data_IF_083570725077
#
_entry.id   IF_083570725077
#
_cell.length_a   1.000
_cell.length_b   1.000
_cell.length_c   1.000
_cell.angle_alpha   90.00
_cell.angle_beta   90.00
_cell.angle_gamma   90.00
#
_symmetry.space_group_name_H-M   'P 1'
#
loop_
_entity.id
_entity.type
_entity.pdbx_description
1 polymer ?
#
# COMPACT_ATOMS: atom_id res chain seq x y z
N UNK A 1 7.30 -25.49 42.23
CA UNK A 1 7.29 -24.40 41.41
C UNK A 1 6.53 -22.89 42.03
N UNK A 2 7.24 -22.11 42.76
CA UNK A 2 6.06 -21.16 43.15
C UNK A 2 5.63 -19.89 41.55
N UNK A 3 4.64 -19.50 41.48
CA UNK A 3 3.72 -18.51 40.67
C UNK A 3 5.22 -17.81 39.97
N UNK A 4 5.61 -17.28 41.74
CA UNK A 4 6.85 -16.19 40.79
C UNK A 4 8.18 -16.95 40.82
N UNK A 5 8.29 -18.25 40.51
CA UNK A 5 9.62 -18.68 39.87
C UNK A 5 9.01 -18.40 38.31
N UNK A 6 7.70 -18.63 37.86
CA UNK A 6 7.45 -18.78 36.18
C UNK A 6 7.64 -17.32 36.09
N UNK A 7 7.31 -16.30 37.10
CA UNK A 7 7.12 -15.08 36.16
C UNK A 7 8.44 -15.01 36.34
N UNK A 8 9.70 -14.98 36.87
CA UNK A 8 10.73 -14.74 36.61
C UNK A 8 11.77 -15.48 35.18
N UNK A 9 11.49 -16.38 35.12
CA UNK A 9 11.66 -17.33 33.98
C UNK A 9 11.33 -16.58 32.43
N UNK A 10 9.93 -16.56 32.75
CA UNK A 10 9.05 -15.73 31.31
C UNK A 10 9.81 -13.97 30.91
N UNK A 11 10.16 -13.40 32.06
CA UNK A 11 11.04 -12.51 32.05
C UNK A 11 12.84 -12.48 31.47
N UNK A 12 13.41 -14.09 31.79
CA UNK A 12 14.82 -13.60 31.50
C UNK A 12 14.45 -14.29 30.04
N UNK A 13 12.82 -15.27 29.96
CA UNK A 13 13.25 -15.72 28.15
C UNK A 13 13.15 -14.51 27.52
N UNK A 14 11.90 -13.59 27.80
CA UNK A 14 11.60 -12.39 26.23
C UNK A 14 12.67 -11.53 26.78
N UNK A 15 13.64 -11.07 27.57
CA UNK A 15 14.96 -10.59 27.64
C UNK A 15 16.51 -11.28 26.65
N UNK A 16 16.03 -12.58 26.83
CA UNK A 16 17.04 -13.16 25.85
C UNK A 16 16.66 -13.42 24.46
N UNK A 17 15.38 -13.15 24.26
CA UNK A 17 14.81 -13.18 22.65
C UNK A 17 15.32 -11.69 22.30
N UNK A 18 15.00 -11.10 22.62
CA UNK A 18 14.72 -9.37 22.27
C UNK A 18 16.62 -9.35 21.78
N UNK A 19 17.89 -9.71 23.00
CA UNK A 19 18.63 -9.50 22.88
C UNK A 19 19.47 -10.25 21.73
N UNK A 20 18.71 -11.41 21.63
CA UNK A 20 19.17 -12.43 20.73
C UNK A 20 19.01 -11.89 19.12
N UNK A 21 17.73 -11.10 19.21
CA UNK A 21 17.13 -10.47 17.91
C UNK A 21 18.10 -8.93 18.03
N UNK A 22 18.14 -8.20 18.28
CA UNK A 22 19.23 -7.56 18.34
C UNK A 22 21.07 -7.60 17.90
N UNK A 23 20.95 -8.88 18.25
CA UNK A 23 22.50 -9.36 18.04
C UNK A 23 22.40 -10.10 16.86
N UNK A 24 21.37 -10.64 16.22
CA UNK A 24 21.51 -11.44 14.75
C UNK A 24 21.23 -9.95 13.54
N UNK A 25 20.67 -9.00 14.27
CA UNK A 25 20.19 -7.52 13.38
C UNK A 25 21.83 -7.08 12.91
N UNK A 26 22.36 -6.76 14.13
CA UNK A 26 23.84 -5.58 14.43
C UNK A 26 25.25 -6.83 13.11
N UNK A 27 24.93 -8.08 13.60
CA UNK A 27 25.88 -9.18 12.77
C UNK A 27 25.61 -9.15 11.13
N UNK A 28 24.26 -8.76 10.57
CA UNK A 28 24.09 -8.71 9.13
C UNK A 28 24.65 -7.22 8.43
N UNK A 29 24.88 -5.97 9.45
CA UNK A 29 25.11 -5.39 8.82
C UNK A 29 26.86 -5.26 8.33
N UNK A 30 27.39 -5.94 9.51
CA UNK A 30 28.47 -5.93 9.30
C UNK A 30 29.27 -6.98 8.55
N UNK A 31 28.50 -8.29 8.25
CA UNK A 31 28.66 -8.96 7.24
C UNK A 31 28.42 -8.97 5.71
N UNK A 32 27.88 -7.75 5.36
CA UNK A 32 28.10 -6.95 4.22
C UNK A 32 28.76 -6.40 3.50
N UNK A 33 29.95 -5.75 4.31
CA UNK A 33 30.93 -4.80 4.53
C UNK A 33 32.23 -5.34 3.55
N UNK A 34 32.10 -6.86 4.78
CA UNK A 34 33.36 -7.73 4.33
C UNK A 34 33.29 -8.53 2.63
N UNK A 35 32.52 -9.07 1.92
CA UNK A 35 32.08 -9.09 0.84
C UNK A 35 32.41 -8.62 -0.21
N UNK A 36 32.48 -7.22 0.14
CA UNK A 36 32.67 -6.35 -0.99
C UNK A 36 33.88 -5.63 -0.86
N UNK A 37 34.25 -5.58 0.27
CA UNK A 37 35.71 -4.92 0.78
C UNK A 37 37.20 -5.54 0.65
N UNK A 38 37.14 -7.27 0.24
CA UNK A 38 38.10 -7.91 -0.07
C UNK A 38 38.54 -7.41 -1.32
N UNK A 39 38.70 -6.66 -1.82
CA UNK A 39 39.81 -6.23 -2.91
C UNK A 39 41.40 -6.21 -2.72
N UNK A 40 41.49 -7.19 -1.50
CA UNK A 40 43.22 -7.01 -0.90
C UNK A 40 43.89 -7.91 -2.13
N UNK A 41 44.49 -7.21 -2.76
CA UNK A 41 46.05 -7.37 -3.58
C UNK A 41 46.85 -8.70 -3.36
N UNK A 42 46.34 -10.06 -3.48
CA UNK A 42 47.25 -10.96 -3.60
C UNK A 42 48.17 -10.80 -4.76
N UNK A 43 49.28 -11.03 -4.68
CA UNK A 43 50.45 -10.45 -5.55
C UNK A 43 50.41 -11.74 -7.04
N UNK A 44 50.98 -11.19 -7.51
CA UNK A 44 52.01 -11.22 -9.10
C UNK A 44 51.92 -12.44 -9.62
N UNK A 45 50.88 -13.25 -10.25
CA UNK A 45 51.17 -14.19 -11.24
C UNK A 45 51.08 -13.87 -12.25
N UNK A 46 52.66 -13.75 -13.06
CA UNK A 46 52.63 -13.21 -14.93
C UNK A 46 52.06 -14.16 -15.75
N UNK A 47 50.64 -13.74 -16.45
CA UNK A 47 50.23 -14.33 -17.70
C UNK A 47 49.63 -13.18 -18.20
N UNK A 48 49.53 -13.05 -19.52
CA UNK A 48 48.62 -12.06 -20.08
C UNK A 48 47.32 -12.58 -20.26
N UNK A 49 46.86 -14.30 -19.99
CA UNK A 49 45.70 -15.17 -19.58
C UNK A 49 45.11 -14.61 -18.01
N UNK A 50 45.80 -13.55 -16.95
CA UNK A 50 45.52 -13.02 -16.29
C UNK A 50 44.45 -12.12 -16.21
N UNK A 51 44.93 -11.29 -17.37
CA UNK A 51 44.24 -9.96 -17.20
C UNK A 51 42.51 -10.45 -17.73
N UNK A 52 42.70 -11.26 -18.79
CA UNK A 52 41.10 -11.67 -19.35
C UNK A 52 40.85 -12.52 -18.16
N UNK A 53 41.30 -13.02 -17.03
CA UNK A 53 40.71 -13.48 -15.82
C UNK A 53 40.61 -12.76 -15.04
N UNK A 54 40.71 -11.85 -14.49
CA UNK A 54 40.49 -10.52 -14.14
C UNK A 54 39.56 -9.65 -14.40
N UNK A 55 39.35 -9.75 -15.75
CA UNK A 55 38.24 -9.01 -16.54
C UNK A 55 36.89 -10.08 -16.40
N UNK A 56 36.97 -11.12 -16.70
CA UNK A 56 35.97 -11.92 -15.98
C UNK A 56 35.23 -11.80 -15.12
N UNK A 57 36.43 -11.94 -13.82
CA UNK A 57 35.97 -11.68 -12.60
C UNK A 57 35.35 -10.43 -11.96
N UNK A 58 35.98 -9.83 -12.54
CA UNK A 58 34.79 -7.87 -12.46
C UNK A 58 33.87 -8.20 -13.41
N UNK A 59 33.42 -8.73 -14.29
CA UNK A 59 32.80 -8.88 -15.31
C UNK A 59 31.35 -10.07 -13.96
N UNK A 60 31.87 -11.05 -13.85
CA UNK A 60 30.72 -11.54 -12.86
C UNK A 60 30.72 -11.18 -11.47
N UNK A 61 31.41 -10.04 -11.05
CA UNK A 61 31.17 -9.32 -9.41
C UNK A 61 30.04 -8.16 -10.07
N UNK A 62 30.21 -7.60 -11.42
CA UNK A 62 28.99 -6.74 -11.87
C UNK A 62 27.63 -7.51 -11.93
N UNK A 63 28.16 -8.44 -12.79
CA UNK A 63 26.69 -9.47 -12.76
C UNK A 63 25.91 -9.64 -11.70
N UNK A 64 26.57 -9.87 -10.47
CA UNK A 64 26.32 -10.98 -9.25
C UNK A 64 25.50 -9.61 -8.65
N UNK A 65 26.31 -8.09 -8.41
CA UNK A 65 25.74 -6.87 -8.50
C UNK A 65 24.42 -6.32 -8.80
N UNK A 66 24.84 -6.57 -9.87
CA UNK A 66 23.20 -6.04 -10.48
C UNK A 66 22.26 -7.54 -10.30
N UNK A 67 22.42 -8.85 -10.42
CA UNK A 67 21.15 -9.45 -10.42
C UNK A 67 21.14 -9.44 -8.43
N UNK A 68 21.55 -9.20 -7.94
CA UNK A 68 21.17 -8.96 -5.80
C UNK A 68 20.06 -7.62 -6.43
N UNK A 69 20.76 -6.52 -6.88
CA UNK A 69 19.79 -5.38 -7.03
C UNK A 69 18.42 -5.45 -7.49
N UNK A 70 18.69 -6.02 -8.83
CA UNK A 70 17.86 -6.13 -9.69
C UNK A 70 16.80 -7.15 -9.01
N UNK A 71 17.13 -8.42 -7.81
CA UNK A 71 15.79 -9.21 -7.30
C UNK A 71 15.45 -8.36 -6.12
N UNK A 72 15.95 -7.55 -5.48
CA UNK A 72 15.88 -6.52 -4.30
C UNK A 72 14.85 -5.64 -5.02
N UNK A 73 14.66 -4.82 -6.17
CA UNK A 73 13.89 -4.20 -6.80
C UNK A 73 12.74 -4.88 -7.26
N UNK A 74 12.84 -5.94 -7.72
CA UNK A 74 11.99 -7.12 -8.76
C UNK A 74 10.86 -7.46 -7.07
N UNK A 75 11.60 -7.43 -6.19
CA UNK A 75 10.99 -8.01 -4.49
C UNK A 75 9.93 -7.50 -4.37
N UNK A 76 10.26 -5.40 -4.36
CA UNK A 76 9.44 -4.64 -4.07
C UNK A 76 8.83 -4.39 -4.98
N UNK A 77 8.54 -4.49 -6.04
CA UNK A 77 7.99 -3.99 -7.42
C UNK A 77 6.71 -5.27 -7.00
N UNK A 78 7.08 -6.32 -6.74
CA UNK A 78 6.25 -7.31 -6.94
C UNK A 78 4.80 -7.25 -5.79
N UNK A 79 5.60 -7.13 -4.64
CA UNK A 79 4.79 -6.59 -3.21
C UNK A 79 4.28 -5.75 -3.40
N UNK A 80 4.74 -4.51 -3.98
CA UNK A 80 3.54 -3.28 -4.55
C UNK A 80 2.85 -3.79 -5.16
N UNK A 81 2.53 -4.14 -6.56
CA UNK A 81 1.84 -4.40 -7.46
C UNK A 81 0.74 -5.64 -6.80
N UNK A 82 1.39 -6.80 -6.24
CA UNK A 82 0.15 -7.47 -4.84
C UNK A 82 -0.54 -6.81 -4.22
N UNK A 83 -0.11 -6.14 -4.02
CA UNK A 83 -0.93 -4.89 -2.57
C UNK A 83 -1.93 -3.78 -3.42
N UNK A 84 -1.98 -3.31 -4.98
CA UNK A 84 -2.52 -2.96 -5.69
C UNK A 84 -3.59 -4.02 -6.06
N UNK A 85 -3.38 -4.96 -6.71
CA UNK A 85 -4.44 -6.03 -6.94
C UNK A 85 -5.36 -6.43 -6.39
N UNK A 86 -4.94 -6.66 -5.05
CA UNK A 86 -5.87 -6.69 -3.70
C UNK A 86 -6.71 -5.55 -3.53
N UNK A 87 -6.68 -3.86 -3.64
CA UNK A 87 -7.00 -3.05 -3.21
C UNK A 87 -8.47 -2.50 -4.61
N UNK A 88 -7.67 -3.22 -5.74
CA UNK A 88 -7.94 -2.43 -6.69
C UNK A 88 -9.76 -2.42 -7.01
N UNK A 89 -10.16 -3.50 -6.88
CA UNK A 89 -11.19 -4.22 -7.40
C UNK A 89 -12.50 -3.45 -6.27
N UNK A 90 -12.17 -3.22 -4.79
CA UNK A 90 -12.65 -2.54 -3.85
C UNK A 90 -12.55 -0.91 -4.18
N UNK A 91 -11.73 -0.48 -4.83
CA UNK A 91 -10.96 0.84 -5.07
C UNK A 91 -12.37 1.33 -6.47
N UNK A 92 -12.31 -0.01 -6.95
CA UNK A 92 -13.22 0.24 -8.41
C UNK A 92 -14.79 0.50 -8.14
N UNK A 93 -15.08 -0.49 -7.57
CA UNK A 93 -16.76 -0.83 -6.93
C UNK A 93 -17.09 0.48 -6.15
N UNK A 94 -16.13 1.51 -5.51
CA UNK A 94 -16.62 2.70 -4.41
C UNK A 94 -16.67 3.18 -5.84
N UNK A 95 -15.66 3.80 -6.27
CA UNK A 95 -15.19 4.53 -7.63
C UNK A 95 -16.60 4.55 -8.33
N UNK A 96 -16.73 3.37 -8.90
CA UNK A 96 -18.13 3.37 -9.95
C UNK A 96 -19.31 4.09 -9.38
N UNK A 97 -19.53 3.28 -7.84
CA UNK A 97 -20.94 3.74 -7.03
C UNK A 97 -20.84 5.64 -6.92
N UNK A 98 -19.47 6.16 -6.75
CA UNK A 98 -19.26 7.30 -6.71
C UNK A 98 -19.89 8.28 -7.81
N UNK A 99 -19.19 7.72 -8.79
CA UNK A 99 -19.37 8.42 -10.30
C UNK A 99 -21.27 8.06 -10.64
N UNK A 100 -21.96 7.27 -10.22
CA UNK A 100 -22.91 7.18 -10.65
C UNK A 100 -23.91 8.27 -9.74
N UNK A 101 -23.65 8.33 -8.50
CA UNK A 101 -24.16 9.01 -7.48
C UNK A 101 -23.81 11.04 -7.98
N UNK A 102 -22.92 10.88 -8.18
CA UNK A 102 -22.33 11.99 -8.95
C UNK A 102 -23.01 12.54 -10.17
N UNK A 103 -22.75 12.12 -11.33
CA UNK A 103 -23.47 11.75 -12.46
C UNK A 103 -24.99 12.05 -12.38
N UNK A 104 -25.86 11.44 -11.22
CA UNK A 104 -27.16 11.68 -11.15
C UNK A 104 -27.61 12.93 -10.56
N UNK A 105 -27.02 13.46 -9.21
CA UNK A 105 -26.84 14.49 -9.03
C UNK A 105 -26.41 15.55 -9.94
N UNK A 106 -25.68 15.55 -10.79
CA UNK A 106 -25.26 16.66 -11.64
C UNK A 106 -26.33 17.03 -13.09
N UNK A 107 -26.72 15.65 -12.99
CA UNK A 107 -27.94 15.82 -14.50
C UNK A 107 -28.99 16.89 -13.75
N UNK A 108 -29.05 16.22 -12.30
CA UNK A 108 -30.73 16.63 -11.65
C UNK A 108 -30.23 18.12 -11.16
N UNK A 109 -29.43 19.13 -10.74
CA UNK A 109 -28.59 20.21 -10.62
C UNK A 109 -28.84 20.88 -12.62
N UNK A 110 -28.22 20.38 -13.11
CA UNK A 110 -28.14 20.93 -14.57
C UNK A 110 -29.99 21.00 -15.17
N UNK A 111 -31.03 20.24 -15.05
CA UNK A 111 -32.03 20.06 -15.29
C UNK A 111 -32.74 21.26 -14.43
N UNK A 112 -32.74 21.06 -13.40
CA UNK A 112 -33.72 21.51 -11.67
C UNK A 112 -33.04 23.06 -10.80
N UNK A 113 -31.54 23.05 -11.32
CA UNK A 113 -30.66 23.79 -10.16
C UNK A 113 -30.96 25.34 -10.41
N UNK A 114 -31.94 25.54 -11.65
CA UNK A 114 -32.35 26.93 -11.42
C UNK A 114 -33.95 27.56 -10.73
N UNK A 115 -34.27 26.10 -10.23
CA UNK A 115 -35.35 26.39 -9.15
C UNK A 115 -35.11 25.83 -8.08
N UNK A 116 -34.03 25.03 -7.75
CA UNK A 116 -33.68 24.93 -6.24
C UNK A 116 -32.52 24.95 -5.69
N UNK A 117 -32.43 26.09 -5.35
CA UNK A 117 -30.84 26.57 -4.88
C UNK A 117 -30.21 25.71 -3.90
N UNK A 118 -30.99 24.91 -2.99
CA UNK A 118 -30.88 23.54 -2.24
C UNK A 118 -30.07 22.78 -3.01
N UNK A 119 -30.52 22.34 -3.80
CA UNK A 119 -30.29 21.39 -4.67
C UNK A 119 -28.29 21.79 -5.37
N UNK A 120 -28.45 23.03 -5.45
CA UNK A 120 -27.05 23.52 -5.70
C UNK A 120 -25.99 23.57 -4.31
N UNK A 121 -26.68 23.69 -3.76
CA UNK A 121 -25.67 23.97 -2.45
C UNK A 121 -25.44 22.34 -1.89
N UNK A 122 -26.43 21.57 -2.15
CA UNK A 122 -26.28 19.62 -1.86
C UNK A 122 -25.21 18.82 -2.89
N UNK A 123 -25.21 19.78 -4.26
CA UNK A 123 -24.54 18.81 -5.32
C UNK A 123 -22.59 19.44 -5.13
N UNK A 124 -23.35 21.24 -4.25
CA UNK A 124 -21.22 21.21 -4.40
C UNK A 124 -20.72 20.56 -2.59
N UNK A 125 -22.06 20.47 -1.74
CA UNK A 125 -21.10 19.44 -0.56
C UNK A 125 -21.14 18.07 -1.10
N UNK A 126 -21.60 17.43 -1.98
CA UNK A 126 -21.43 16.01 -2.41
C UNK A 126 -19.97 16.10 -3.14
N UNK A 127 -19.58 17.22 -4.10
CA UNK A 127 -18.59 17.35 -4.38
C UNK A 127 -17.15 17.17 -3.69
N UNK A 128 -17.56 17.95 -2.26
CA UNK A 128 -16.64 17.95 -1.24
C UNK A 128 -15.89 16.85 -0.56
N UNK A 129 -17.59 15.94 -0.50
CA UNK A 129 -17.39 14.96 0.32
C UNK A 129 -17.26 13.21 -0.31
N UNK A 130 -18.03 13.55 -1.63
CA UNK A 130 -17.58 12.35 -2.25
C UNK A 130 -15.99 12.41 -3.19
N UNK A 131 -15.29 13.06 -2.89
CA UNK A 131 -13.79 13.65 -3.22
C UNK A 131 -13.25 12.09 -3.41
N UNK A 132 -12.46 11.46 -4.38
CA UNK A 132 -11.98 10.41 -4.43
C UNK A 132 -11.06 9.79 -2.94
N UNK A 133 -10.28 11.16 -3.20
CA UNK A 133 -9.11 11.14 -1.66
C UNK A 133 -9.66 11.30 -0.54
N UNK A 134 -10.87 11.76 -0.36
CA UNK A 134 -11.26 11.96 1.12
C UNK A 134 -12.06 10.84 1.42
N UNK A 135 -12.35 9.95 0.27
CA UNK A 135 -12.98 8.55 0.29
C UNK A 135 -12.51 7.21 0.81
N UNK A 136 -11.38 7.30 0.13
CA UNK A 136 -10.09 6.28 -0.25
C UNK A 136 -9.10 6.51 0.90
N UNK A 137 -9.52 7.00 2.47
CA UNK A 137 -8.32 7.46 2.71
C UNK A 137 -8.26 6.58 3.88
N UNK A 138 -7.29 6.52 4.56
CA UNK A 138 -6.81 5.46 5.39
C UNK A 138 -7.18 5.17 6.70
N UNK A 139 -8.61 5.94 7.02
CA UNK A 139 -9.11 5.56 8.62
C UNK A 139 -10.39 5.36 8.10
N UNK A 140 -10.82 5.05 6.53
CA UNK A 140 -11.85 4.57 6.70
C UNK A 140 -11.84 3.32 6.08
N UNK A 141 -10.68 2.23 6.20
CA UNK A 141 -10.48 0.92 6.00
C UNK A 141 -9.70 0.28 6.61
N UNK A 142 -10.01 -0.78 7.32
CA UNK A 142 -9.26 -1.74 8.33
C UNK A 142 -7.76 -2.17 7.59
N UNK A 143 -6.83 -2.14 9.02
CA UNK A 143 -5.79 -2.85 8.64
C UNK A 143 -5.61 -4.04 7.09
N UNK A 144 -6.37 -4.62 6.91
CA UNK A 144 -6.69 -5.51 5.57
C UNK A 144 -7.07 -4.78 4.88
N UNK A 145 -6.91 -3.36 4.37
CA UNK A 145 -8.23 -2.67 3.38
C UNK A 145 -9.35 -3.01 3.21
N UNK A 146 -9.81 -3.88 3.74
CA UNK A 146 -11.47 -4.47 4.06
C UNK A 146 -12.11 -3.24 4.53
N UNK A 147 -13.37 -3.10 4.51
CA UNK A 147 -14.20 -2.40 4.20
C UNK A 147 -14.99 -2.70 5.48
N UNK A 148 -15.33 -2.22 7.22
CA UNK A 148 -15.60 -2.91 8.41
C UNK A 148 -17.49 -3.65 7.43
N UNK A 149 -17.24 -4.45 8.27
CA UNK A 149 -18.39 -5.25 8.51
C UNK A 149 -19.95 -5.50 7.05
N UNK A 150 -20.30 -4.21 6.55
CA UNK A 150 -21.39 -4.52 5.09
C UNK A 150 -20.75 -4.12 4.13
N UNK A 151 -19.43 -3.17 3.62
CA UNK A 151 -19.11 -3.08 2.28
C UNK A 151 -19.68 -2.00 1.78
N UNK A 152 -20.01 -1.36 2.90
CA UNK A 152 -20.97 0.34 2.72
C UNK A 152 -20.10 1.09 3.57
N UNK A 153 -19.72 1.90 2.33
CA UNK A 153 -19.33 3.69 3.33
C UNK A 153 -20.31 4.29 3.77
N UNK A 154 -20.46 4.79 5.07
CA UNK A 154 -21.52 5.57 5.36
C UNK A 154 -22.21 6.83 5.08
N UNK A 155 -21.32 7.47 4.41
CA UNK A 155 -21.57 8.54 3.56
C UNK A 155 -21.90 8.33 2.31
N UNK A 156 -21.72 7.49 1.59
CA UNK A 156 -22.46 7.07 0.38
C UNK A 156 -23.81 6.44 0.68
N UNK A 157 -24.03 6.15 1.47
CA UNK A 157 -25.52 5.81 2.09
C UNK A 157 -26.35 6.92 2.11
N UNK A 158 -25.81 7.73 3.46
CA UNK A 158 -26.30 9.31 3.32
C UNK A 158 -26.52 9.78 1.61
N UNK A 159 -25.63 9.75 1.03
CA UNK A 159 -26.09 10.53 -0.44
C UNK A 159 -26.71 9.80 -0.78
N UNK A 160 -26.88 8.21 -1.11
CA UNK A 160 -27.84 7.50 -2.21
C UNK A 160 -28.84 7.69 -1.50
N UNK A 161 -29.64 8.07 -0.41
CA UNK A 161 -31.05 8.37 0.91
C UNK A 161 -31.19 9.66 -0.50
N UNK A 162 -30.37 10.54 -0.09
CA UNK A 162 -30.72 12.41 -0.48
C UNK A 162 -31.23 11.61 -1.93
N UNK A 163 -30.04 11.29 -3.35
CA UNK A 163 -30.57 11.36 -4.05
C UNK A 163 -31.77 10.46 -4.50
N UNK A 164 -32.03 9.51 -3.93
CA UNK A 164 -33.40 8.83 -3.78
C UNK A 164 -34.68 9.90 -3.61
N UNK A 165 -34.26 10.77 -2.59
CA UNK A 165 -35.61 11.29 -2.54
C UNK A 165 -35.18 12.77 -3.33
N UNK A 166 -34.62 13.29 -3.74
CA UNK A 166 -34.47 13.77 -5.30
C UNK A 166 -35.12 13.03 -6.45
N UNK A 167 -34.91 12.16 -6.53
CA UNK A 167 -35.33 11.73 -7.97
C UNK A 167 -36.63 10.79 -7.45
N UNK A 168 -37.18 10.63 -6.69
CA UNK A 168 -38.64 10.48 -6.60
C UNK A 168 -39.46 11.99 -6.38
N UNK A 169 -38.75 12.87 -5.52
CA UNK A 169 -39.61 14.45 -6.23
C UNK A 169 -39.51 14.75 -8.02
N UNK A 170 -38.57 13.81 -8.54
CA UNK A 170 -38.66 14.73 -10.17
C UNK A 170 -39.11 13.97 -11.01
N UNK A 171 -39.50 12.50 -10.24
CA UNK A 171 -40.13 11.71 -11.04
C UNK A 171 -39.34 11.08 -11.98
N UNK A 172 -37.89 11.15 -11.74
CA UNK A 172 -37.26 10.94 -12.85
C UNK A 172 -37.49 9.12 -13.12
N UNK A 173 -38.07 8.77 -14.26
CA UNK A 173 -38.87 7.16 -14.36
C UNK A 173 -37.49 6.20 -14.22
N UNK A 174 -37.76 5.11 -13.51
CA UNK A 174 -36.85 4.31 -13.73
C UNK A 174 -37.68 3.23 -14.85
N UNK A 175 -36.72 3.30 -15.97
CA UNK A 175 -36.26 2.56 -16.73
C UNK A 175 -34.89 1.68 -16.91
#
# INVERSE_FOLDING_TARGET
>A
MSTDDLALLLKNFLETEHKVIYRVMANQDDILDDVWGSDSDSEMLSNENAGYSRDLQKLREQHNKRGYLDGIVSSKETNLQQGFNAGFPTGATIGFEIGRLLGRLQTLNYKYGQENEQLKKDYSQALNDLKIGNMLSKHVFDTDYQLPEDGKHPILEEWKIKVSSYSAQYNIIRK
#
